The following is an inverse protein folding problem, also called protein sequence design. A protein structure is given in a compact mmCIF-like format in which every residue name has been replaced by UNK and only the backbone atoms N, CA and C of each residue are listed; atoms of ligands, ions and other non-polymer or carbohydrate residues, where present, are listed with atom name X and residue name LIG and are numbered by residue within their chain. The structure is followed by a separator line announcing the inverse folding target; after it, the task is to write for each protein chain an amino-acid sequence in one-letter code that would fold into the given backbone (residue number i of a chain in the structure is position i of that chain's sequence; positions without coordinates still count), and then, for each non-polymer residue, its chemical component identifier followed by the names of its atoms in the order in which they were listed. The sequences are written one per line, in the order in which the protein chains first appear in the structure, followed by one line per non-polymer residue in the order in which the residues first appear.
data_IF_510550938813
#
_entry.id   IF_510550938813
#
_cell.length_a   1.000
_cell.length_b   1.000
_cell.length_c   1.000
_cell.angle_alpha   90.00
_cell.angle_beta   90.00
_cell.angle_gamma   90.00
#
_symmetry.space_group_name_H-M   'P 1'
#
loop_
_entity.id
_entity.type
_entity.pdbx_description
1 polymer ?
#
# COMPACT_ATOMS: atom_id res chain seq x y z
N UNK A 1 -23.49 14.93 4.40
CA UNK A 1 -23.57 16.13 3.76
C UNK A 1 -22.19 15.42 2.86
N UNK A 2 -22.67 15.66 1.38
CA UNK A 2 -21.73 15.44 0.41
C UNK A 2 -21.39 16.90 -0.06
N UNK A 3 -19.70 17.23 0.68
CA UNK A 3 -19.53 18.51 0.22
C UNK A 3 -18.58 18.30 -0.74
N UNK A 4 -18.81 19.06 -2.22
CA UNK A 4 -18.30 18.83 -3.55
C UNK A 4 -16.83 19.36 -2.64
N UNK A 5 -15.75 18.77 -2.76
CA UNK A 5 -14.26 18.82 -2.58
C UNK A 5 -13.35 18.78 -3.37
N UNK A 6 -12.90 20.24 -3.64
CA UNK A 6 -11.74 20.13 -4.64
C UNK A 6 -10.44 18.88 -4.37
N UNK A 7 -10.28 18.06 -3.24
CA UNK A 7 -9.97 17.06 -2.83
C UNK A 7 -10.46 15.77 -3.40
N UNK A 8 -9.57 14.34 -3.74
CA UNK A 8 -9.98 13.31 -3.89
C UNK A 8 -10.96 12.43 -2.84
N UNK A 9 -11.03 12.92 -1.40
CA UNK A 9 -11.41 12.70 -0.55
C UNK A 9 -13.16 12.54 -0.83
N UNK A 10 -13.51 11.67 -0.41
CA UNK A 10 -15.14 11.08 -0.51
C UNK A 10 -16.00 10.28 0.81
N UNK A 11 -17.23 11.06 0.91
CA UNK A 11 -18.32 10.31 1.95
C UNK A 11 -17.41 10.49 3.68
N UNK A 12 -17.14 9.66 4.24
CA UNK A 12 -16.66 9.37 5.73
C UNK A 12 -15.05 9.82 5.63
N UNK A 13 -14.46 9.56 4.18
CA UNK A 13 -12.93 9.44 4.33
C UNK A 13 -12.49 11.07 3.99
N UNK A 14 -11.11 11.39 4.34
CA UNK A 14 -10.82 13.18 4.63
C UNK A 14 -9.17 13.06 5.21
N UNK A 15 -8.65 14.28 4.33
CA UNK A 15 -7.26 14.79 4.65
C UNK A 15 -7.17 15.90 5.81
N UNK A 16 -6.14 16.16 6.15
CA UNK A 16 -5.84 16.94 7.17
C UNK A 16 -6.75 17.94 6.72
N UNK A 17 -6.26 18.70 5.34
CA UNK A 17 -6.47 20.09 4.79
C UNK A 17 -8.13 20.20 4.75
N UNK A 18 -9.15 18.96 4.55
CA UNK A 18 -10.72 19.09 4.13
C UNK A 18 -11.05 18.77 6.00
N UNK A 19 -10.13 18.57 6.36
CA UNK A 19 -10.54 18.46 8.30
C UNK A 19 -10.35 19.69 8.39
N UNK A 20 -9.53 20.65 8.33
CA UNK A 20 -9.33 22.36 8.78
C UNK A 20 -10.39 22.72 8.11
N UNK A 21 -10.57 22.69 6.47
CA UNK A 21 -11.74 23.53 5.43
C UNK A 21 -12.74 23.34 6.57
N UNK A 22 -13.39 22.36 6.12
CA UNK A 22 -14.75 21.41 6.47
C UNK A 22 -15.05 21.27 8.40
N UNK A 23 -14.17 21.92 9.23
CA UNK A 23 -14.09 21.66 10.73
C UNK A 23 -14.50 20.44 10.62
N UNK A 24 -14.10 18.45 10.12
CA UNK A 24 -14.37 17.61 10.81
C UNK A 24 -13.72 17.19 11.75
N UNK A 25 -13.89 16.56 12.67
CA UNK A 25 -13.54 15.65 13.72
C UNK A 25 -13.52 14.78 13.80
N UNK A 26 -12.25 13.72 12.98
CA UNK A 26 -11.82 12.34 13.47
C UNK A 26 -11.75 12.30 14.58
N UNK A 27 -11.78 10.69 14.67
CA UNK A 27 -12.28 10.32 15.88
C UNK A 27 -10.50 9.59 16.04
N UNK A 28 -9.62 9.36 16.84
CA UNK A 28 -8.44 9.14 17.17
C UNK A 28 -8.40 7.58 17.11
N UNK A 29 -8.53 7.18 16.14
CA UNK A 29 -8.25 5.43 16.01
C UNK A 29 -7.23 4.69 16.42
N UNK A 30 -6.01 5.37 16.82
CA UNK A 30 -5.20 5.15 17.44
C UNK A 30 -5.10 4.51 19.32
N UNK A 31 -5.37 5.67 20.10
CA UNK A 31 -6.45 5.40 21.13
C UNK A 31 -7.38 4.37 21.18
N UNK A 32 -7.87 4.36 20.22
CA UNK A 32 -9.35 3.11 20.24
C UNK A 32 -8.14 1.74 20.23
N UNK A 33 -7.46 1.55 19.02
CA UNK A 33 -6.60 0.40 19.02
C UNK A 33 -5.67 -0.15 19.57
N UNK A 34 -4.73 1.13 20.71
CA UNK A 34 -3.82 0.56 21.14
C UNK A 34 -4.28 -0.11 22.63
N UNK A 35 -5.52 -0.45 22.72
CA UNK A 35 -6.55 -0.96 23.79
C UNK A 35 -6.19 -2.64 23.12
N UNK A 36 -6.02 -2.93 21.94
CA UNK A 36 -6.04 -4.38 21.20
C UNK A 36 -4.05 -4.94 21.50
N UNK A 37 -4.32 -6.19 21.33
CA UNK A 37 -3.69 -6.75 21.24
C UNK A 37 -2.55 -6.84 19.96
N UNK A 38 -1.45 -6.38 19.33
CA UNK A 38 -0.91 -6.29 18.62
C UNK A 38 0.63 -7.00 18.24
N UNK A 39 0.85 -7.16 16.93
CA UNK A 39 2.27 -8.00 16.82
C UNK A 39 2.66 -7.49 15.35
N UNK A 40 3.79 -7.41 15.87
CA UNK A 40 4.85 -7.19 14.44
C UNK A 40 5.50 -8.42 13.88
N UNK A 41 5.29 -8.42 12.54
CA UNK A 41 5.84 -9.51 11.68
C UNK A 41 7.44 -8.90 11.94
N UNK A 42 8.47 -10.43 12.00
CA UNK A 42 9.71 -10.37 11.70
C UNK A 42 10.26 -11.15 11.01
N UNK A 43 10.72 -10.33 9.76
CA UNK A 43 10.66 -10.93 8.28
C UNK A 43 12.30 -12.37 8.25
N UNK A 44 12.97 -11.87 9.29
CA UNK A 44 14.06 -12.64 9.28
C UNK A 44 13.38 -14.42 10.61
N UNK A 45 12.51 -14.21 11.44
CA UNK A 45 12.07 -15.06 12.16
C UNK A 45 11.16 -16.36 11.33
N UNK A 46 10.12 -15.21 10.10
CA UNK A 46 8.88 -15.57 9.58
C UNK A 46 7.77 -15.76 10.65
N UNK A 47 7.73 -14.97 11.88
CA UNK A 47 6.66 -14.64 13.23
C UNK A 47 6.36 -13.85 13.45
N UNK A 48 4.84 -13.43 13.90
CA UNK A 48 4.65 -12.16 14.86
C UNK A 48 4.87 -11.68 16.08
N UNK A 49 5.36 -11.35 16.21
CA UNK A 49 5.91 -10.80 17.83
C UNK A 49 5.25 -10.07 18.44
N UNK A 50 4.56 -9.88 19.95
CA UNK A 50 3.86 -8.99 20.46
C UNK A 50 4.48 -7.62 20.61
N UNK A 51 3.87 -6.63 19.94
CA UNK A 51 4.53 -5.48 19.91
C UNK A 51 3.61 -4.18 19.85
N UNK A 52 3.65 -2.99 19.66
CA UNK A 52 3.07 -2.13 18.95
C UNK A 52 3.92 -1.23 18.58
N UNK A 53 5.64 -1.76 18.57
CA UNK A 53 6.53 -0.56 17.95
C UNK A 53 6.61 -1.29 17.01
N UNK A 54 6.29 -0.88 15.66
CA UNK A 54 6.78 -1.15 14.20
C UNK A 54 8.23 -1.84 14.53
N UNK A 55 9.43 -0.94 14.85
CA UNK A 55 10.73 -1.45 14.61
C UNK A 55 10.88 -2.63 15.42
N UNK A 56 10.60 -3.36 16.04
CA UNK A 56 10.80 -4.61 16.93
C UNK A 56 11.78 -5.76 16.18
N UNK A 57 11.34 -5.60 14.44
CA UNK A 57 12.01 -6.51 14.26
C UNK A 57 13.90 -6.39 14.06
N UNK A 58 13.74 -5.24 14.13
CA UNK A 58 15.04 -5.01 13.81
C UNK A 58 16.10 -5.29 15.52
N UNK A 59 15.09 -5.62 16.53
CA UNK A 59 16.06 -6.41 17.83
C UNK A 59 15.95 -7.93 17.54
N UNK A 60 15.77 -8.76 16.24
CA UNK A 60 16.20 -10.34 15.64
C UNK A 60 17.79 -10.52 16.19
N UNK A 61 17.90 -11.35 16.94
CA UNK A 61 17.03 -12.31 16.92
C UNK A 61 16.68 -12.07 18.47
N UNK A 62 16.40 -11.15 19.29
CA UNK A 62 16.35 -10.91 20.23
C UNK A 62 14.98 -10.73 20.95
N UNK A 63 13.87 -11.02 20.36
CA UNK A 63 12.81 -10.62 20.62
C UNK A 63 12.30 -11.15 21.88
N UNK A 64 11.20 -10.18 22.31
CA UNK A 64 10.29 -10.71 23.89
C UNK A 64 9.15 -11.24 23.56
N UNK A 65 8.25 -12.60 24.52
CA UNK A 65 7.30 -12.53 24.62
C UNK A 65 6.77 -13.62 24.03
N UNK A 66 5.77 -14.56 23.67
CA UNK A 66 5.67 -15.43 22.78
C UNK A 66 5.16 -14.89 21.02
N UNK A 67 5.80 -15.38 20.45
CA UNK A 67 5.58 -15.43 19.12
C UNK A 67 4.43 -16.35 18.18
N UNK A 68 3.42 -15.64 17.03
CA UNK A 68 2.78 -16.55 16.54
C UNK A 68 3.16 -16.93 15.21
N UNK A 69 2.54 -17.78 14.63
CA UNK A 69 2.76 -18.22 13.14
C UNK A 69 2.02 -16.78 12.43
N UNK A 70 2.18 -16.95 11.69
CA UNK A 70 1.06 -15.88 10.68
C UNK A 70 1.63 -15.93 8.96
N UNK A 71 0.94 -17.41 8.70
CA UNK A 71 1.21 -17.79 7.20
C UNK A 71 0.60 -16.32 6.20
N UNK A 72 0.90 -16.38 4.91
CA UNK A 72 0.39 -15.54 3.49
C UNK A 72 1.41 -14.30 3.62
N UNK A 73 2.23 -14.18 4.98
CA UNK A 73 3.15 -12.45 4.57
C UNK A 73 4.54 -13.26 3.93
N UNK A 74 4.88 -12.54 3.57
CA UNK A 74 6.34 -12.45 2.84
C UNK A 74 7.48 -11.17 2.55
N UNK A 75 8.02 -10.85 3.39
CA UNK A 75 9.14 -9.72 3.52
C UNK A 75 10.36 -10.07 2.69
N UNK A 76 10.40 -9.56 1.53
CA UNK A 76 11.80 -8.95 0.81
C UNK A 76 12.40 -8.23 1.06
N UNK A 77 13.05 -7.79 2.09
CA UNK A 77 14.14 -6.79 2.61
C UNK A 77 14.89 -6.17 1.44
N UNK A 78 15.16 -4.91 1.20
CA UNK A 78 16.09 -4.25 0.21
C UNK A 78 15.91 -5.14 -0.89
N UNK A 79 14.36 -5.30 -1.74
CA UNK A 79 14.16 -5.51 -2.92
C UNK A 79 14.72 -4.90 -4.10
N UNK A 80 15.17 -3.37 -4.11
CA UNK A 80 15.59 -2.25 -4.72
C UNK A 80 16.65 -1.79 -3.88
N UNK A 81 17.51 -1.68 -5.17
CA UNK A 81 18.75 -0.61 -4.54
C UNK A 81 18.92 0.66 -4.32
N UNK A 82 19.15 1.57 -3.82
CA UNK A 82 19.11 2.78 -3.52
C UNK A 82 19.15 3.34 -4.84
N UNK A 83 19.84 3.25 -6.09
CA UNK A 83 19.97 3.40 -7.35
C UNK A 83 18.79 3.05 -8.12
N UNK A 84 18.14 1.91 -7.82
CA UNK A 84 16.64 1.29 -9.00
C UNK A 84 15.76 2.50 -7.59
N UNK A 85 15.42 2.66 -6.77
CA UNK A 85 14.82 3.49 -6.11
C UNK A 85 14.66 4.44 -6.13
N UNK A 86 15.74 5.43 -6.38
CA UNK A 86 15.98 6.65 -7.01
C UNK A 86 15.57 7.13 -8.95
N UNK A 87 16.04 6.10 -9.62
CA UNK A 87 15.41 5.64 -11.08
C UNK A 87 14.49 5.74 -10.78
N UNK A 88 13.22 4.82 -10.23
CA UNK A 88 12.07 4.03 -10.54
C UNK A 88 11.16 6.17 -10.03
N UNK A 89 11.58 6.39 -9.03
CA UNK A 89 11.12 7.66 -8.17
C UNK A 89 11.13 9.08 -9.33
N UNK A 90 12.13 8.97 -9.82
CA UNK A 90 12.52 9.97 -11.18
C UNK A 90 11.07 9.20 -12.07
N UNK A 91 11.47 8.35 -12.73
CA UNK A 91 10.45 7.45 -13.51
C UNK A 91 8.51 7.97 -13.01
N UNK A 92 8.37 7.73 -12.22
CA UNK A 92 7.22 7.95 -11.68
C UNK A 92 6.63 9.56 -11.25
N UNK A 93 7.46 10.06 -11.32
CA UNK A 93 7.24 11.78 -11.32
C UNK A 93 7.03 12.44 -12.65
N UNK A 94 7.23 12.02 -13.81
CA UNK A 94 7.09 11.92 -15.39
C UNK A 94 5.90 11.62 -15.87
N UNK A 95 5.08 10.89 -14.73
CA UNK A 95 4.04 9.87 -14.94
C UNK A 95 2.82 10.69 -13.91
N UNK A 96 1.59 11.74 -14.89
CA UNK A 96 0.43 12.23 -14.45
C UNK A 96 -0.01 11.12 -13.01
N UNK A 97 -0.15 12.26 -11.81
CA UNK A 97 -0.44 11.73 -10.81
C UNK A 97 -2.38 12.18 -10.89
N UNK A 98 -3.20 11.29 -10.48
CA UNK A 98 -4.12 11.54 -10.68
C UNK A 98 -5.24 11.51 -8.84
N UNK A 99 -5.55 12.68 -8.15
CA UNK A 99 -6.24 13.12 -7.16
C UNK A 99 -6.60 11.42 -6.06
N UNK A 100 -6.30 10.87 -5.16
CA UNK A 100 -7.23 10.04 -4.62
C UNK A 100 -7.82 9.99 -3.17
N UNK A 101 -8.40 8.90 -2.22
CA UNK A 101 -9.13 9.15 -1.69
C UNK A 101 -8.07 9.93 -0.28
N UNK A 102 -8.48 10.13 0.98
CA UNK A 102 -7.88 10.65 1.87
C UNK A 102 -6.05 10.89 1.70
N UNK A 103 -6.04 11.92 0.96
CA UNK A 103 -5.15 12.97 0.69
C UNK A 103 -3.50 12.23 0.09
N UNK A 104 -4.02 11.30 -0.63
CA UNK A 104 -3.03 10.64 -1.69
C UNK A 104 -3.08 11.27 -2.86
N UNK A 105 -1.93 10.45 -3.47
CA UNK A 105 -1.76 10.57 -5.19
C UNK A 105 -1.89 9.31 -5.45
N UNK A 106 -2.66 9.27 -6.97
CA UNK A 106 -2.17 7.41 -7.27
C UNK A 106 -1.77 7.39 -9.13
N UNK A 107 -1.26 6.64 -9.31
CA UNK A 107 -1.39 6.45 -10.72
C UNK A 107 -1.76 4.62 -10.97
N UNK A 108 -2.72 4.72 -11.50
CA UNK A 108 -3.61 2.97 -12.10
C UNK A 108 -3.56 2.10 -13.45
N UNK A 109 -2.31 1.16 -13.88
CA UNK A 109 -2.51 0.98 -15.06
C UNK A 109 -2.83 -0.55 -15.15
N UNK A 110 -4.41 -0.99 -15.65
CA UNK A 110 -5.17 -2.52 -15.24
C UNK A 110 -6.48 -2.10 -15.59
N UNK A 111 -7.02 -3.41 -15.61
CA UNK A 111 -8.25 -3.26 -16.08
C UNK A 111 -9.31 -2.78 -14.96
N UNK A 112 -10.31 -2.19 -15.35
CA UNK A 112 -11.61 -1.53 -14.95
C UNK A 112 -12.21 -2.21 -14.45
N UNK A 113 -12.42 -1.98 -12.86
CA UNK A 113 -12.94 -2.60 -12.38
C UNK A 113 -14.42 -2.19 -11.64
N UNK A 114 -15.48 -3.19 -12.06
CA UNK A 114 -16.77 -2.69 -11.15
C UNK A 114 -17.53 -3.34 -10.05
N UNK A 115 -16.69 -3.15 -9.03
CA UNK A 115 -17.02 -3.79 -7.60
C UNK A 115 -18.20 -4.26 -7.31
N UNK A 116 -19.35 -3.56 -7.37
CA UNK A 116 -20.92 -3.74 -7.26
C UNK A 116 -20.97 -5.01 -8.03
N UNK A 117 -20.81 -4.61 -9.37
CA UNK A 117 -21.27 -6.12 -10.33
C UNK A 117 -20.22 -7.05 -9.96
N UNK A 118 -19.00 -7.56 -9.75
CA UNK A 118 -17.96 -7.97 -9.92
C UNK A 118 -17.63 -7.88 -11.53
N UNK A 119 -17.40 -7.08 -12.15
CA UNK A 119 -16.90 -7.31 -13.41
C UNK A 119 -15.62 -6.58 -13.64
N UNK A 120 -14.83 -6.91 -14.51
CA UNK A 120 -13.43 -6.57 -15.09
C UNK A 120 -13.29 -6.07 -16.39
N UNK A 121 -13.80 -4.97 -17.12
CA UNK A 121 -13.03 -4.07 -18.14
C UNK A 121 -12.04 -3.79 -18.39
N UNK A 122 -11.62 -4.15 -20.05
CA UNK A 122 -10.15 -3.73 -20.22
C UNK A 122 -9.91 -2.06 -20.75
N UNK A 123 -11.05 -1.51 -21.26
CA UNK A 123 -11.33 -0.34 -21.38
C UNK A 123 -10.05 0.35 -21.85
N UNK A 124 -9.44 1.21 -21.78
CA UNK A 124 -8.38 1.85 -22.04
C UNK A 124 -6.96 1.25 -22.00
N UNK A 125 -6.57 0.09 -21.44
CA UNK A 125 -5.44 -0.10 -20.70
C UNK A 125 -4.75 -1.11 -21.91
N UNK A 126 -3.67 -0.12 -22.35
CA UNK A 126 -2.80 -0.50 -23.39
C UNK A 126 -1.31 -1.03 -23.03
N UNK A 127 -1.09 -1.56 -21.73
CA UNK A 127 -0.10 -1.87 -20.79
C UNK A 127 0.39 -1.07 -19.77
N UNK A 128 1.51 -1.84 -19.20
CA UNK A 128 2.13 -1.32 -18.31
C UNK A 128 3.47 0.29 -18.41
N UNK A 129 3.52 0.81 -17.86
CA UNK A 129 4.79 2.00 -18.25
C UNK A 129 6.24 1.58 -18.38
N UNK A 130 6.80 1.65 -19.40
CA UNK A 130 8.31 0.75 -19.82
C UNK A 130 9.58 0.97 -18.62
N UNK A 131 9.01 2.29 -18.02
CA UNK A 131 9.76 2.68 -16.91
C UNK A 131 9.58 2.27 -15.39
N UNK A 132 8.68 1.56 -15.54
CA UNK A 132 8.59 0.50 -14.11
C UNK A 132 8.47 -0.95 -14.65
N UNK A 133 9.28 -1.50 -16.00
CA UNK A 133 9.25 -2.52 -16.18
C UNK A 133 9.84 -3.57 -15.23
N UNK A 134 11.07 -3.25 -14.80
CA UNK A 134 12.45 -3.64 -14.38
C UNK A 134 11.72 -4.29 -13.03
N UNK A 135 11.04 -2.95 -12.13
CA UNK A 135 10.53 -3.93 -11.07
C UNK A 135 9.90 -5.21 -10.86
N UNK A 136 9.22 -5.75 -12.17
CA UNK A 136 7.75 -6.47 -12.51
C UNK A 136 9.07 -7.49 -12.90
N UNK A 137 10.08 -7.74 -13.86
CA UNK A 137 10.77 -8.53 -14.09
C UNK A 137 12.05 -9.19 -12.37
N UNK A 138 12.56 -8.13 -11.75
CA UNK A 138 12.79 -8.87 -10.59
C UNK A 138 11.96 -9.83 -9.60
N UNK A 139 10.46 -9.52 -9.99
CA UNK A 139 9.73 -10.55 -9.42
C UNK A 139 10.16 -11.87 -9.45
N UNK A 140 10.75 -12.18 -10.60
CA UNK A 140 11.26 -13.95 -10.53
C UNK A 140 12.35 -14.08 -10.34
N UNK A 141 13.52 -13.09 -9.95
CA UNK A 141 14.11 -13.29 -8.39
C UNK A 141 13.65 -13.43 -7.60
N UNK A 142 12.30 -13.79 -7.06
CA UNK A 142 12.15 -13.66 -5.57
C UNK A 142 11.73 -15.47 -5.52
N UNK A 143 11.94 -16.52 -5.42
CA UNK A 143 11.26 -18.18 -5.69
C UNK A 143 10.07 -17.36 -5.72
N UNK A 144 9.34 -17.14 -4.45
CA UNK A 144 7.58 -17.39 -4.16
C UNK A 144 6.80 -16.43 -5.66
N UNK A 145 7.42 -15.97 -6.29
CA UNK A 145 6.93 -14.77 -7.21
C UNK A 145 7.65 -15.27 -8.78
N UNK A 146 8.30 -16.04 -8.80
CA UNK A 146 8.54 -16.85 -10.03
C UNK A 146 7.51 -16.60 -11.33
N UNK A 147 6.02 -16.87 -10.85
CA UNK A 147 5.09 -17.18 -11.70
C UNK A 147 4.08 -16.00 -11.56
N UNK A 148 4.32 -14.95 -10.62
CA UNK A 148 3.73 -14.17 -10.45
C UNK A 148 3.56 -13.33 -12.20
N UNK A 149 2.41 -13.22 -12.35
CA UNK A 149 1.16 -12.42 -13.25
C UNK A 149 0.73 -10.82 -13.17
N UNK A 150 1.29 -9.55 -13.53
CA UNK A 150 0.74 -8.20 -12.50
C UNK A 150 -0.41 -8.16 -13.66
N UNK A 151 -1.38 -8.34 -13.59
CA UNK A 151 -2.87 -7.69 -13.88
C UNK A 151 -3.32 -6.37 -13.76
N UNK A 152 -2.47 -5.18 -12.70
CA UNK A 152 -2.79 -4.36 -12.29
C UNK A 152 -1.64 -3.77 -11.90
N UNK A 153 -1.13 -2.66 -12.11
CA UNK A 153 0.23 -1.62 -11.10
C UNK A 153 -0.61 -0.65 -10.60
N UNK A 154 -0.70 -0.42 -9.60
CA UNK A 154 -0.99 0.88 -8.56
C UNK A 154 0.02 1.43 -8.09
N UNK A 155 0.14 2.77 -8.38
CA UNK A 155 1.18 3.51 -7.74
C UNK A 155 0.48 4.22 -6.63
N UNK A 156 0.95 4.39 -5.25
CA UNK A 156 0.13 5.33 -4.05
C UNK A 156 1.13 6.75 -3.93
N UNK A 157 0.94 7.16 -3.72
CA UNK A 157 1.69 8.54 -2.89
C UNK A 157 1.32 9.15 -1.74
N UNK A 158 1.82 9.40 -0.77
CA UNK A 158 1.16 9.95 0.76
C UNK A 158 2.13 10.79 1.17
N UNK A 159 1.35 12.24 0.92
CA UNK A 159 1.86 13.26 1.43
C UNK A 159 1.42 13.47 2.86
N UNK A 160 2.74 13.81 3.64
CA UNK A 160 2.38 14.11 5.08
C UNK A 160 1.80 15.64 5.36
N UNK A 161 1.68 16.02 4.98
CA UNK A 161 1.14 17.64 5.08
C UNK A 161 -0.19 17.18 4.97
N UNK A 162 -0.77 16.58 3.89
CA UNK A 162 -2.38 15.94 4.02
C UNK A 162 -2.78 15.07 4.75
N UNK A 163 -1.57 14.41 5.55
CA UNK A 163 -2.06 13.55 6.56
C UNK A 163 -2.21 12.19 5.64
N UNK A 164 -2.22 12.25 4.50
CA UNK A 164 -2.20 11.32 3.36
C UNK A 164 -2.37 9.51 4.01
N UNK A 165 -3.77 8.71 3.91
CA UNK A 165 -3.58 7.80 4.34
C UNK A 165 -4.37 6.80 4.15
N UNK A 166 -4.28 5.58 4.21
CA UNK A 166 -5.26 4.17 3.69
C UNK A 166 -5.89 3.73 5.00
N UNK A 167 -7.30 3.56 4.68
CA UNK A 167 -8.32 3.28 5.88
C UNK A 167 -8.16 1.74 5.52
N UNK A 168 -8.33 0.66 6.67
CA UNK A 168 -8.53 -0.32 7.31
C UNK A 168 -9.27 -1.10 6.20
N UNK A 169 -8.86 -2.18 5.41
CA UNK A 169 -9.79 -2.74 4.16
C UNK A 169 -8.79 -4.19 3.77
N UNK A 170 -9.82 -5.03 3.31
CA UNK A 170 -9.13 -6.15 2.76
C UNK A 170 -9.44 -6.46 1.12
N UNK A 171 -8.51 -6.70 0.36
CA UNK A 171 -8.32 -6.52 -0.86
C UNK A 171 -9.01 -7.82 -1.53
N UNK A 172 -10.11 -7.46 -2.72
CA UNK A 172 -11.05 -8.64 -3.21
C UNK A 172 -10.54 -9.58 -4.02
N UNK A 173 -9.81 -10.23 -3.64
CA UNK A 173 -9.22 -11.62 -4.24
C UNK A 173 -9.69 -12.02 -5.29
N UNK A 174 -11.31 -11.75 -5.82
CA UNK A 174 -11.43 -12.33 -7.32
C UNK A 174 -11.53 -11.07 -8.54
N UNK A 175 -10.71 -10.03 -8.44
CA UNK A 175 -9.74 -9.07 -9.24
C UNK A 175 -8.20 -9.55 -9.03
N UNK A 176 -7.84 -9.39 -8.39
CA UNK A 176 -6.52 -9.13 -7.74
C UNK A 176 -5.44 -10.96 -7.20
N UNK A 177 -6.39 -12.06 -7.26
CA UNK A 177 -5.61 -13.69 -7.15
C UNK A 177 -5.71 -13.20 -5.53
N UNK A 178 -4.77 -14.46 -5.65
CA UNK A 178 -4.25 -15.17 -3.93
C UNK A 178 -3.44 -14.14 -3.77
N UNK A 179 -2.65 -13.30 -4.40
CA UNK A 179 -1.24 -13.08 -4.20
C UNK A 179 -1.28 -11.38 -4.44
N UNK A 180 -0.94 -10.47 -3.41
CA UNK A 180 -0.77 -8.92 -3.72
C UNK A 180 0.77 -8.96 -3.37
N UNK A 181 1.82 -8.20 -4.04
CA UNK A 181 2.85 -7.82 -4.14
C UNK A 181 2.92 -5.92 -4.02
N UNK A 182 3.52 -5.65 -2.96
CA UNK A 182 3.80 -4.03 -2.74
C UNK A 182 5.17 -4.02 -2.54
N UNK A 183 5.60 -2.95 -3.67
CA UNK A 183 7.34 -2.39 -3.30
C UNK A 183 7.10 -1.12 -2.37
N UNK A 184 7.82 -1.28 -1.66
CA UNK A 184 8.14 0.32 -1.03
C UNK A 184 9.27 1.36 -1.74
N UNK A 185 8.96 2.09 -1.50
CA UNK A 185 10.34 2.89 -1.91
C UNK A 185 10.81 4.09 -1.51
N UNK A 186 10.21 4.46 -0.85
CA UNK A 186 10.63 5.17 0.39
C UNK A 186 11.75 4.99 0.99
N UNK A 187 13.08 5.48 1.17
CA UNK A 187 14.18 5.49 2.04
C UNK A 187 14.57 5.70 3.26
#
# INVERSE_FOLDING_TARGET
METVRLCGCKGIRSCLLCETEYKIVKVNLKTRFEKCSSYVYCPNCDKAWPSWNIHLYKNHPNHKGTSIEFPGVYIKLNFLSPCEIKSLRSALEEIPWEVSQSGRRKQNFGPKCNFKKKKLQLGAFSGFPKSTQFVQQKFSEVPILNNFQTVEQCTLEYDPLRGASIDPHIDDCWIWGERIVTVNVIV
#
